data_IF_245148500222
#
_entry.id   IF_245148500222
#
_cell.length_a   1.000
_cell.length_b   1.000
_cell.length_c   1.000
_cell.angle_alpha   90.00
_cell.angle_beta   90.00
_cell.angle_gamma   90.00
#
_symmetry.space_group_name_H-M   'P 1'
#
loop_
_entity.id
_entity.type
_entity.pdbx_description
1 polymer ?
#
# COMPACT_ATOMS: atom_id res chain seq x y z
N UNK A 1 3.99 -15.71 -23.14
CA UNK A 1 5.08 -14.04 -22.46
C UNK A 1 4.93 -14.38 -21.04
N UNK A 2 4.45 -15.31 -20.54
CA UNK A 2 4.73 -15.76 -19.18
C UNK A 2 6.27 -16.36 -18.89
N UNK A 3 6.71 -16.64 -19.37
CA UNK A 3 7.96 -17.14 -19.80
C UNK A 3 9.51 -15.91 -19.89
N UNK A 4 8.89 -14.55 -20.12
CA UNK A 4 9.57 -13.43 -20.27
C UNK A 4 10.61 -13.44 -18.76
N UNK A 5 12.28 -13.56 -19.08
CA UNK A 5 12.67 -12.52 -17.80
C UNK A 5 11.97 -11.49 -16.95
N UNK A 6 11.93 -11.34 -15.75
CA UNK A 6 11.67 -10.44 -15.07
C UNK A 6 12.77 -9.26 -15.68
N UNK A 7 13.71 -8.91 -15.92
CA UNK A 7 14.31 -7.82 -15.99
C UNK A 7 13.97 -6.89 -17.44
N UNK A 8 13.26 -7.49 -17.84
CA UNK A 8 12.44 -7.18 -19.12
C UNK A 8 11.12 -5.75 -18.37
N UNK A 9 10.98 -6.81 -17.62
CA UNK A 9 9.17 -5.69 -17.50
C UNK A 9 10.20 -5.15 -15.92
N UNK A 10 10.80 -5.75 -14.87
CA UNK A 10 11.12 -4.90 -14.06
C UNK A 10 11.09 -3.16 -13.70
N UNK A 11 11.03 -2.79 -13.00
CA UNK A 11 11.64 -1.15 -12.69
C UNK A 11 13.63 -1.19 -12.22
N UNK A 12 14.21 -0.48 -13.07
CA UNK A 12 15.37 -0.64 -13.08
C UNK A 12 16.06 0.80 -11.83
N UNK A 13 15.04 1.85 -12.04
CA UNK A 13 15.34 2.78 -11.31
C UNK A 13 14.69 2.64 -9.82
N UNK A 14 15.56 2.28 -9.26
CA UNK A 14 14.95 1.50 -7.71
C UNK A 14 15.00 2.70 -7.00
N UNK A 15 13.94 2.86 -6.42
CA UNK A 15 14.01 4.46 -5.24
C UNK A 15 13.95 3.36 -3.76
N UNK A 16 15.27 3.15 -3.07
CA UNK A 16 15.17 2.09 -1.89
C UNK A 16 15.54 3.40 -0.85
N UNK A 17 15.29 3.09 0.46
CA UNK A 17 15.28 3.66 1.52
C UNK A 17 16.84 2.62 2.72
N UNK A 18 17.47 3.42 3.51
CA UNK A 18 18.86 2.77 4.03
C UNK A 18 18.83 2.55 5.56
N UNK A 19 19.39 1.73 5.71
CA UNK A 19 19.32 1.83 7.29
C UNK A 19 20.92 1.52 7.86
N UNK A 20 21.80 1.90 9.15
CA UNK A 20 20.23 2.78 9.74
C UNK A 20 19.87 4.13 9.38
N UNK A 21 18.55 4.34 9.68
CA UNK A 21 17.77 5.35 9.16
C UNK A 21 16.53 5.80 10.39
N UNK A 22 15.58 6.91 9.73
CA UNK A 22 14.66 6.82 10.56
C UNK A 22 13.44 7.47 9.68
N UNK A 23 12.01 6.98 10.46
CA UNK A 23 11.02 7.99 9.63
C UNK A 23 10.93 9.04 8.80
N UNK A 24 11.19 9.72 9.23
CA UNK A 24 11.11 11.13 8.51
C UNK A 24 11.76 11.20 7.31
N UNK A 25 13.22 10.48 6.82
CA UNK A 25 13.71 9.75 6.11
C UNK A 25 12.64 9.14 4.70
N UNK A 26 11.85 8.53 5.16
CA UNK A 26 11.02 7.65 4.64
C UNK A 26 9.87 8.31 3.93
N UNK A 27 9.57 9.59 5.02
CA UNK A 27 8.31 10.48 4.96
C UNK A 27 8.76 11.04 3.20
N UNK A 28 10.35 11.99 3.98
CA UNK A 28 10.46 12.66 2.78
C UNK A 28 10.88 12.11 1.50
N UNK A 29 10.91 10.14 1.27
CA UNK A 29 10.93 9.45 -0.20
C UNK A 29 9.82 9.34 -0.23
N UNK A 30 8.72 9.30 0.24
CA UNK A 30 7.40 9.50 0.02
C UNK A 30 6.63 10.57 -1.02
N UNK A 31 6.99 11.67 -0.06
CA UNK A 31 6.93 12.91 -0.74
C UNK A 31 7.22 13.58 -1.74
N UNK A 32 8.76 13.05 -2.26
CA UNK A 32 9.29 13.22 -3.42
C UNK A 32 8.53 12.11 -4.32
N UNK A 33 8.37 10.78 -4.10
CA UNK A 33 8.00 9.58 -5.32
C UNK A 33 7.04 9.59 -5.64
N UNK A 34 6.12 10.04 -4.62
CA UNK A 34 4.62 9.75 -3.90
C UNK A 34 4.85 7.89 -4.32
N UNK A 35 5.21 7.30 -4.14
CA UNK A 35 5.55 5.85 -4.07
C UNK A 35 5.33 4.89 -2.83
N UNK A 36 4.61 4.50 -2.46
CA UNK A 36 4.23 4.05 -0.56
C UNK A 36 4.88 2.24 -0.46
N UNK A 37 5.91 2.52 -0.90
CA UNK A 37 6.76 1.07 -0.57
C UNK A 37 8.54 1.10 -1.09
N UNK A 38 9.12 0.88 -0.59
CA UNK A 38 10.82 0.78 -0.36
C UNK A 38 11.32 -0.26 -0.43
N UNK A 39 12.01 -1.31 -1.32
CA UNK A 39 13.02 -1.64 -0.83
C UNK A 39 14.06 -1.21 0.47
N UNK A 40 14.59 -1.35 1.72
CA UNK A 40 15.49 -1.36 2.60
C UNK A 40 16.99 -2.21 2.70
N UNK A 41 17.83 -1.15 2.03
CA UNK A 41 18.91 -1.56 1.73
C UNK A 41 20.26 -1.43 3.04
N UNK A 42 21.48 -1.91 3.04
CA UNK A 42 22.21 -1.71 4.18
C UNK A 42 23.33 -0.40 3.66
N UNK A 43 23.64 1.24 4.76
CA UNK A 43 23.79 1.69 4.07
C UNK A 43 24.93 2.43 3.35
N UNK A 44 25.49 2.84 2.04
CA UNK A 44 26.15 2.83 1.21
C UNK A 44 26.36 1.27 0.26
N UNK A 45 25.54 0.96 0.43
CA UNK A 45 25.60 -0.49 -0.35
C UNK A 45 24.08 -0.45 -0.97
N UNK A 46 24.06 -1.41 -1.43
CA UNK A 46 22.55 -2.08 -2.55
C UNK A 46 22.03 -3.36 -1.96
N UNK A 47 22.52 -3.97 -0.92
CA UNK A 47 22.48 -5.15 -0.25
C UNK A 47 21.24 -5.03 0.43
N UNK A 48 20.03 -5.72 -0.33
CA UNK A 48 18.74 -5.75 0.42
C UNK A 48 18.95 -6.38 2.09
N UNK A 49 18.42 -5.60 2.78
CA UNK A 49 17.86 -5.97 4.01
C UNK A 49 16.24 -5.93 4.74
N UNK A 50 15.20 -5.53 3.89
CA UNK A 50 14.31 -5.18 4.03
C UNK A 50 13.22 -4.60 3.44
N UNK A 51 11.79 -4.51 3.55
CA UNK A 51 10.97 -3.55 2.74
C UNK A 51 9.68 -3.31 3.72
N UNK A 52 9.63 -1.73 3.21
CA UNK A 52 8.97 -0.84 3.89
C UNK A 52 8.38 -0.37 3.32
N UNK A 53 6.34 -0.33 3.41
CA UNK A 53 5.64 0.23 3.24
C UNK A 53 4.68 1.34 4.08
N UNK A 54 4.52 2.09 3.39
CA UNK A 54 3.44 2.82 4.21
C UNK A 54 2.79 2.59 5.20
N UNK A 55 1.92 1.33 5.04
CA UNK A 55 1.15 0.31 5.77
C UNK A 55 2.32 -0.07 7.38
N UNK A 56 3.41 -0.17 7.17
CA UNK A 56 4.32 -0.77 8.01
C UNK A 56 4.42 0.72 9.42
N UNK A 57 4.53 1.91 8.49
CA UNK A 57 4.36 3.29 9.07
C UNK A 57 3.61 3.43 9.95
N UNK A 58 2.27 3.50 9.23
CA UNK A 58 1.26 3.64 10.20
C UNK A 58 0.53 2.73 10.89
N UNK A 59 0.75 1.75 10.90
CA UNK A 59 0.62 0.50 12.24
C UNK A 59 1.44 0.85 13.34
N UNK A 60 2.61 1.76 13.03
CA UNK A 60 3.78 1.68 14.50
C UNK A 60 3.74 3.29 14.24
N UNK A 61 3.06 3.73 15.01
CA UNK A 61 2.70 5.62 14.64
C UNK A 61 3.97 5.69 15.88
N UNK A 62 4.13 5.48 17.14
CA UNK A 62 5.17 5.28 17.87
C UNK A 62 6.88 4.98 17.66
N UNK A 63 6.92 4.22 16.39
CA UNK A 63 8.25 3.71 16.08
C UNK A 63 9.17 4.70 14.96
N UNK A 64 10.39 4.70 15.49
CA UNK A 64 11.04 5.99 14.53
C UNK A 64 11.99 5.72 13.70
N UNK A 65 12.56 4.24 14.41
CA UNK A 65 13.61 3.21 13.21
C UNK A 65 12.95 2.34 12.39
N UNK A 66 13.90 2.43 10.91
CA UNK A 66 13.03 1.99 9.97
C UNK A 66 13.88 0.43 10.62
N UNK A 67 14.43 0.26 10.79
CA UNK A 67 15.19 -1.44 11.05
C UNK A 67 13.82 -1.97 11.93
N UNK A 68 12.85 -1.08 12.54
CA UNK A 68 11.84 -1.94 13.64
C UNK A 68 11.00 -1.85 12.83
N UNK A 69 10.48 -0.75 11.75
CA UNK A 69 9.43 -0.44 11.07
C UNK A 69 9.44 -1.43 9.80
N UNK A 70 10.28 -2.31 9.34
CA UNK A 70 10.77 -2.44 8.17
C UNK A 70 10.29 -4.22 8.29
N UNK A 71 9.41 -5.09 7.47
CA UNK A 71 9.68 -6.32 7.26
C UNK A 71 11.20 -6.75 6.90
N UNK A 72 11.54 -7.36 7.43
CA UNK A 72 12.97 -8.29 7.33
C UNK A 72 13.16 -9.53 6.36
N UNK A 73 13.97 -10.02 5.81
CA UNK A 73 13.85 -10.99 4.70
C UNK A 73 12.73 -10.92 3.95
N UNK A 74 12.68 -9.78 3.07
CA UNK A 74 11.34 -9.94 2.21
C UNK A 74 11.64 -10.99 0.90
N UNK A 75 10.30 -11.48 0.51
CA UNK A 75 10.60 -12.14 -0.63
C UNK A 75 11.24 -11.62 -2.14
N UNK A 76 12.12 -12.38 -2.43
CA UNK A 76 13.30 -12.00 -3.69
C UNK A 76 12.68 -12.48 -4.95
N UNK A 77 13.48 -11.76 -5.79
CA UNK A 77 13.40 -12.97 -7.73
C UNK A 77 14.83 -12.34 -8.22
N UNK A 78 15.32 -13.44 -8.94
CA UNK A 78 15.99 -13.22 -9.38
C UNK A 78 15.62 -12.58 -11.26
N UNK A 79 16.78 -11.70 -11.73
CA UNK A 79 16.52 -11.14 -13.26
C UNK A 79 15.92 -11.52 -14.15
N UNK A 80 16.83 -12.91 -14.22
CA UNK A 80 16.73 -14.39 -15.44
C UNK A 80 15.50 -15.40 -15.18
N UNK A 81 14.81 -14.88 -13.87
CA UNK A 81 13.45 -15.82 -13.38
C UNK A 81 12.54 -15.58 -14.29
N UNK A 82 11.51 -16.39 -14.72
CA UNK A 82 10.18 -16.63 -15.60
C UNK A 82 9.17 -15.47 -14.32
N UNK A 83 8.72 -14.65 -15.42
CA UNK A 83 7.24 -14.01 -14.94
C UNK A 83 6.72 -14.59 -14.17
N UNK A 84 6.18 -15.67 -14.22
CA UNK A 84 5.34 -16.92 -14.37
C UNK A 84 5.97 -16.89 -12.15
N UNK A 85 7.32 -16.99 -12.03
CA UNK A 85 7.63 -17.11 -11.19
C UNK A 85 7.43 -15.86 -9.97
N UNK A 86 7.41 -14.83 -10.19
CA UNK A 86 6.67 -13.77 -10.11
C UNK A 86 5.62 -13.84 -9.97
N UNK A 87 5.23 -14.34 -10.49
CA UNK A 87 3.07 -14.34 -10.28
C UNK A 87 3.13 -15.13 -8.85
N UNK A 88 3.74 -16.04 -8.88
CA UNK A 88 3.45 -17.42 -8.09
C UNK A 88 3.98 -16.66 -6.93
N UNK A 89 4.74 -16.38 -6.39
CA UNK A 89 5.59 -15.47 -5.49
C UNK A 89 4.56 -14.49 -4.71
N UNK A 90 3.94 -14.01 -5.72
CA UNK A 90 3.47 -12.70 -5.45
C UNK A 90 1.72 -13.03 -4.43
N UNK A 91 1.63 -14.45 -5.58
CA UNK A 91 0.08 -14.82 -4.89
C UNK A 91 0.15 -15.18 -3.48
N UNK A 92 1.23 -15.95 -3.75
CA UNK A 92 1.37 -17.50 -2.37
C UNK A 92 1.62 -16.62 -1.05
N UNK A 93 2.56 -15.32 -1.26
CA UNK A 93 3.04 -14.74 -0.05
C UNK A 93 2.42 -13.49 0.25
N UNK A 94 0.89 -13.34 -0.75
CA UNK A 94 0.26 -12.31 -0.70
C UNK A 94 0.82 -10.71 -0.30
N UNK A 95 1.92 -10.51 -1.16
CA UNK A 95 2.82 -9.33 -1.38
C UNK A 95 2.68 -8.66 -2.69
N UNK A 96 3.01 -7.45 -2.80
CA UNK A 96 2.43 -6.54 -3.96
C UNK A 96 3.42 -6.78 -5.19
N UNK A 97 4.59 -6.38 -4.73
CA UNK A 97 6.11 -6.02 -4.99
C UNK A 97 7.31 -7.24 -4.69
N UNK A 98 7.60 -7.00 -4.90
CA UNK A 98 9.16 -8.08 -5.50
C UNK A 98 10.47 -7.27 -5.64
N UNK A 99 11.39 -7.30 -4.67
CA UNK A 99 12.58 -6.43 -5.00
C UNK A 99 13.36 -7.56 -6.07
N UNK A 100 14.04 -7.36 -7.09
CA UNK A 100 14.51 -8.27 -7.89
C UNK A 100 16.03 -7.76 -7.03
N UNK A 101 16.77 -8.72 -7.25
CA UNK A 101 18.21 -9.03 -6.40
C UNK A 101 19.34 -9.65 -7.14
N UNK A 102 20.34 -9.71 -7.52
CA UNK A 102 21.33 -10.52 -8.15
C UNK A 102 22.08 -11.42 -7.23
N UNK A 103 22.75 -12.10 -7.53
CA UNK A 103 24.08 -13.21 -6.71
C UNK A 103 23.77 -12.79 -5.27
N UNK A 104 24.28 -11.20 -5.43
CA UNK A 104 25.01 -11.05 -4.10
C UNK A 104 23.79 -10.35 -2.92
N UNK A 105 22.40 -10.78 -3.49
CA UNK A 105 20.97 -9.95 -3.08
C UNK A 105 21.45 -8.43 -3.04
N UNK A 106 22.23 -7.31 -4.26
CA UNK A 106 21.98 -6.28 -4.13
C UNK A 106 20.91 -5.99 -4.59
N UNK A 107 20.13 -4.80 -4.92
CA UNK A 107 18.82 -4.91 -5.44
C UNK A 107 19.59 -4.15 -6.90
N UNK A 108 18.94 -4.54 -8.04
CA UNK A 108 18.92 -4.01 -8.80
C UNK A 108 17.89 -3.84 -9.43
N UNK A 109 16.26 -4.17 -8.94
CA UNK A 109 15.50 -4.11 -9.56
C UNK A 109 14.19 -3.79 -9.01
N UNK A 110 12.84 -3.46 -9.38
CA UNK A 110 11.62 -3.54 -8.55
C UNK A 110 10.72 -4.02 -9.47
N UNK A 111 10.25 -5.18 -8.84
CA UNK A 111 8.70 -5.76 -9.87
C UNK A 111 7.49 -6.10 -9.04
N UNK A 112 6.24 -4.80 -9.94
CA UNK A 112 5.11 -4.64 -8.93
C UNK A 112 4.12 -5.89 -9.14
N UNK A 113 3.17 -5.90 -8.91
CA UNK A 113 1.70 -6.56 -9.72
C UNK A 113 1.34 -5.91 -10.93
N UNK A 114 1.26 -4.19 -10.62
CA UNK A 114 1.25 -3.29 -11.84
C UNK A 114 2.35 -3.73 -13.23
N UNK A 115 3.63 -3.69 -13.17
CA UNK A 115 4.45 -4.22 -14.12
C UNK A 115 3.96 -5.09 -14.61
N UNK A 116 3.72 -6.32 -13.84
CA UNK A 116 2.77 -7.92 -14.17
C UNK A 116 1.94 -7.36 -15.08
N UNK A 117 0.64 -6.72 -14.66
CA UNK A 117 -0.39 -6.47 -15.00
C UNK A 117 -0.66 -5.79 -16.98
N UNK A 118 0.42 -4.60 -16.52
CA UNK A 118 0.37 -3.61 -17.64
C UNK A 118 1.17 -3.89 -18.41
N UNK A 119 2.23 -4.97 -18.48
CA UNK A 119 3.28 -5.16 -19.52
C UNK A 119 3.12 -6.40 -20.12
N UNK A 120 2.58 -7.17 -19.40
CA UNK A 120 2.17 -8.79 -19.55
C UNK A 120 0.97 -9.30 -20.10
N UNK A 121 0.05 -8.92 -18.99
CA UNK A 121 -1.13 -9.55 -19.26
C UNK A 121 -1.77 -8.80 -20.38
N UNK A 122 -2.26 -7.47 -20.35
CA UNK A 122 -2.71 -6.34 -20.99
C UNK A 122 -2.53 -7.04 -22.59
N UNK A 123 -1.37 -7.53 -22.64
CA UNK A 123 -0.61 -8.20 -24.41
C UNK A 123 -0.99 -9.69 -24.61
N UNK A 124 -1.95 -10.33 -23.29
CA UNK A 124 -1.97 -11.78 -23.83
C UNK A 124 -3.17 -12.11 -24.49
N UNK A 125 -4.15 -11.52 -24.83
CA UNK A 125 -5.10 -11.25 -25.35
C UNK A 125 -6.06 -12.30 -24.57
N UNK A 126 -6.69 -12.16 -23.66
CA UNK A 126 -7.03 -13.24 -22.66
C UNK A 126 -8.92 -12.99 -22.98
N UNK A 127 -9.43 -13.60 -23.42
CA UNK A 127 -10.92 -12.51 -23.48
C UNK A 127 -11.90 -13.50 -22.48
N UNK A 128 -11.35 -14.02 -21.22
CA UNK A 128 -12.35 -15.04 -20.30
C UNK A 128 -12.85 -13.51 -19.58
N UNK A 129 -13.92 -13.60 -19.17
CA UNK A 129 -14.75 -11.92 -18.79
C UNK A 129 -14.15 -12.34 -17.16
N UNK A 130 -14.01 -11.09 -16.73
CA UNK A 130 -13.23 -10.91 -15.27
C UNK A 130 -14.43 -10.88 -14.29
N UNK A 131 -15.54 -11.32 -14.74
CA UNK A 131 -16.83 -11.96 -13.68
C UNK A 131 -16.46 -13.15 -12.80
N UNK A 132 -15.60 -13.77 -12.84
CA UNK A 132 -15.74 -15.11 -11.67
C UNK A 132 -14.67 -15.12 -11.18
N UNK A 133 -13.58 -13.75 -11.34
CA UNK A 133 -12.47 -13.04 -10.28
C UNK A 133 -13.14 -12.08 -9.76
N UNK A 134 -14.18 -11.58 -9.81
CA UNK A 134 -14.59 -10.27 -9.28
C UNK A 134 -15.36 -10.32 -8.13
N UNK A 135 -14.67 -9.62 -6.44
CA UNK A 135 -14.98 -9.93 -5.40
C UNK A 135 -16.64 -9.01 -5.03
N UNK A 136 -17.31 -9.97 -4.87
CA UNK A 136 -19.09 -9.55 -4.73
C UNK A 136 -19.14 -8.86 -3.26
N UNK A 137 -17.90 -8.88 -2.39
CA UNK A 137 -18.62 -8.50 -0.65
C UNK A 137 -17.54 -7.35 -1.07
N UNK A 138 -18.56 -6.18 -1.33
CA UNK A 138 -18.33 -4.78 -1.27
C UNK A 138 -18.30 -3.52 0.46
N UNK A 139 -17.90 -3.14 0.42
CA UNK A 139 -17.49 -1.97 1.47
C UNK A 139 -18.10 -0.88 0.96
N UNK A 140 -19.09 -0.41 0.83
CA UNK A 140 -19.52 0.82 0.43
C UNK A 140 -19.90 1.55 1.47
N UNK A 141 -19.44 3.02 1.53
CA UNK A 141 -19.72 4.37 2.41
C UNK A 141 -20.11 5.41 2.35
N UNK A 142 -21.18 6.32 2.82
CA UNK A 142 -21.57 6.79 2.53
C UNK A 142 -20.87 8.06 2.49
N UNK A 143 -21.55 9.03 1.14
CA UNK A 143 -20.60 10.30 1.02
C UNK A 143 -19.93 11.28 2.25
N UNK A 144 -21.57 11.51 2.90
CA UNK A 144 -20.87 12.72 4.03
C UNK A 144 -20.57 11.54 5.30
N UNK A 145 -20.14 10.30 5.63
CA UNK A 145 -19.49 9.54 6.71
C UNK A 145 -18.31 10.80 7.05
N UNK A 146 -18.37 11.07 8.19
CA UNK A 146 -17.04 11.23 8.83
C UNK A 146 -15.66 10.71 8.42
N UNK A 147 -14.70 11.06 8.32
CA UNK A 147 -13.53 10.75 7.73
C UNK A 147 -13.00 9.69 8.65
N UNK A 148 -12.41 10.06 9.93
CA UNK A 148 -12.50 9.48 10.81
C UNK A 148 -13.38 8.04 10.80
N UNK A 149 -14.46 7.85 10.82
CA UNK A 149 -15.48 6.49 11.03
C UNK A 149 -15.23 5.95 9.67
N UNK A 150 -15.15 6.61 8.56
CA UNK A 150 -15.00 5.87 7.34
C UNK A 150 -13.51 5.06 7.28
N UNK A 151 -12.52 5.48 7.61
CA UNK A 151 -10.89 5.21 7.87
C UNK A 151 -10.97 3.41 9.01
N UNK A 152 -12.00 3.89 10.03
CA UNK A 152 -12.14 2.68 10.79
C UNK A 152 -12.87 1.82 10.18
N UNK A 153 -14.01 1.98 9.57
CA UNK A 153 -14.38 0.93 8.34
C UNK A 153 -13.49 0.39 7.40
N UNK A 154 -13.12 0.92 6.82
CA UNK A 154 -11.65 0.34 5.51
C UNK A 154 -10.76 -0.43 6.55
N UNK A 155 -10.52 -0.33 7.96
CA UNK A 155 -9.84 -0.89 8.71
C UNK A 155 -10.18 -2.23 8.47
N UNK A 156 -10.80 -1.94 9.21
CA UNK A 156 -11.74 -2.92 10.44
C UNK A 156 -12.21 -3.98 9.04
N UNK A 157 -12.95 -3.72 7.86
CA UNK A 157 -12.93 -4.22 6.67
C UNK A 157 -12.21 -4.72 5.98
N UNK A 158 -10.55 -4.53 6.59
CA UNK A 158 -9.13 -4.74 5.51
C UNK A 158 -9.66 -5.12 4.15
N UNK A 159 -10.07 -3.66 4.13
CA UNK A 159 -10.19 -3.34 2.49
C UNK A 159 -9.46 -1.55 2.01
N UNK A 160 -8.67 -1.18 1.07
CA UNK A 160 -7.65 -0.32 0.25
C UNK A 160 -8.88 0.53 -0.10
N UNK A 161 -10.13 0.01 -0.75
CA UNK A 161 -10.69 0.52 -1.51
C UNK A 161 -12.77 0.90 -0.99
N UNK A 162 -13.46 1.84 -1.06
CA UNK A 162 -14.66 1.76 -0.89
C UNK A 162 -14.90 2.47 -1.73
N UNK A 163 -16.74 1.93 -2.60
CA UNK A 163 -17.23 3.27 -3.32
C UNK A 163 -17.60 3.90 -2.20
N UNK A 164 -17.84 4.61 -3.22
CA UNK A 164 -18.95 5.99 -2.21
C UNK A 164 -20.31 6.41 -3.01
N UNK A 165 -21.38 6.28 -1.83
CA UNK A 165 -23.24 5.87 -2.30
C UNK A 165 -23.54 7.44 -1.78
N UNK A 166 -24.55 7.55 -3.10
CA UNK A 166 -25.38 9.05 -2.24
C UNK A 166 -26.29 8.33 -1.48
N UNK A 167 -27.69 9.27 -1.17
CA UNK A 167 -29.03 8.54 -0.56
C UNK A 167 -29.59 7.57 -1.36
N UNK A 168 -29.56 8.10 -2.85
CA UNK A 168 -30.76 6.90 -3.86
C UNK A 168 -29.63 5.61 -3.88
N UNK A 169 -28.57 5.63 -3.47
CA UNK A 169 -28.01 4.06 -2.84
C UNK A 169 -26.83 4.52 -4.85
N UNK A 170 -27.03 5.25 -5.38
CA UNK A 170 -25.97 5.55 -6.94
C UNK A 170 -24.34 5.52 -5.95
N UNK A 171 -23.36 4.89 -6.44
CA UNK A 171 -22.30 5.81 -6.65
C UNK A 171 -21.40 6.48 -7.38
N UNK A 172 -21.00 7.34 -6.02
CA UNK A 172 -21.36 8.84 -6.52
C UNK A 172 -19.01 9.03 -6.49
N UNK A 173 -18.66 7.84 -5.92
CA UNK A 173 -17.21 8.56 -5.52
C UNK A 173 -16.63 7.19 -5.21
N UNK A 174 -14.96 7.04 -5.33
CA UNK A 174 -14.43 6.16 -4.85
C UNK A 174 -13.51 6.72 -3.79
N UNK A 175 -13.21 6.34 -2.73
CA UNK A 175 -12.18 6.57 -1.59
C UNK A 175 -11.07 5.05 -1.48
N UNK A 176 -9.53 5.57 -1.40
CA UNK A 176 -8.56 4.70 -1.00
C UNK A 176 -7.68 5.08 0.19
N UNK A 177 -6.97 4.34 0.46
CA UNK A 177 -6.34 4.56 1.66
C UNK A 177 -5.10 5.45 1.10
N UNK A 178 -4.87 5.69 0.27
CA UNK A 178 -4.05 6.93 -0.71
C UNK A 178 -4.86 8.00 -0.04
N UNK A 179 -6.23 8.11 -0.16
CA UNK A 179 -6.74 10.07 -0.03
C UNK A 179 -6.74 10.26 1.51
N UNK A 180 -6.49 9.26 2.50
CA UNK A 180 -6.66 9.46 4.02
C UNK A 180 -4.82 10.31 4.11
N UNK A 181 -3.42 10.23 3.33
CA UNK A 181 -2.56 10.98 3.56
C UNK A 181 -2.77 12.38 3.15
N UNK A 182 -3.37 12.36 2.19
CA UNK A 182 -3.52 14.16 1.87
C UNK A 182 -4.37 15.11 2.77
N UNK A 183 -4.78 14.30 3.73
CA UNK A 183 -5.34 15.15 4.87
C UNK A 183 -4.68 14.81 6.36
N UNK A 184 -3.75 13.75 6.35
CA UNK A 184 -2.95 13.06 7.81
C UNK A 184 -2.27 14.42 8.71
N UNK A 185 -2.19 15.10 9.40
CA UNK A 185 -1.56 15.84 10.17
C UNK A 185 -1.31 15.27 11.39
N UNK A 186 0.45 16.00 11.28
CA UNK A 186 1.15 15.60 12.12
C UNK A 186 0.99 16.13 13.34
N UNK A 187 0.16 15.77 14.55
CA UNK A 187 0.48 16.86 15.79
C UNK A 187 1.91 16.48 16.61
N UNK A 188 2.20 17.58 17.49
CA UNK A 188 3.16 17.57 18.01
C UNK A 188 2.95 17.52 19.91
N UNK A 189 2.89 16.32 20.48
CA UNK A 189 2.45 16.38 21.64
C UNK A 189 3.32 16.70 22.70
N UNK A 190 3.69 17.25 23.48
CA UNK A 190 4.82 17.45 24.29
C UNK A 190 4.23 17.02 26.05
N UNK A 191 4.92 16.04 26.49
CA UNK A 191 4.31 15.43 27.79
C UNK A 191 5.92 15.76 28.51
N UNK A 192 5.60 16.59 29.58
CA UNK A 192 6.83 16.77 30.71
C UNK A 192 6.23 15.85 32.09
N UNK A 193 7.12 14.73 32.19
CA UNK A 193 7.11 14.48 33.42
C UNK A 193 8.73 14.60 34.14
N UNK A 194 7.93 14.50 35.36
CA UNK A 194 9.06 14.96 36.88
C UNK A 194 9.74 13.82 37.01
N UNK A 195 11.01 13.40 36.56
CA UNK A 195 11.38 11.71 37.86
C UNK A 195 12.31 12.60 38.67
N UNK A 196 11.31 12.46 40.34
CA UNK A 196 11.73 12.24 41.41
C UNK A 196 13.23 11.14 41.48
N UNK A 197 13.80 11.38 42.18
CA UNK A 197 15.16 10.40 42.14
C UNK A 197 15.05 10.27 43.28
N UNK A 198 15.39 8.89 43.88
CA UNK A 198 15.36 8.08 45.31
C UNK A 198 15.71 9.27 46.36
N UNK A 199 14.92 9.68 47.41
CA UNK A 199 15.50 10.73 48.82
C UNK A 199 16.31 10.07 49.91
N UNK A 200 17.61 10.05 49.52
CA UNK A 200 17.97 9.40 50.88
C UNK A 200 18.43 10.55 52.23
N UNK A 201 17.29 10.43 53.27
CA UNK A 201 17.33 11.79 54.25
C UNK A 201 19.17 12.16 55.11
N UNK A 202 18.94 13.33 54.02
CA UNK A 202 19.90 14.15 54.28
C UNK A 202 19.89 15.46 54.33
N UNK A 203 20.24 16.24 55.24
CA UNK A 203 19.52 17.86 55.25
C UNK A 203 20.22 18.56 54.34
N UNK A 204 20.98 17.99 53.65
CA UNK A 204 21.65 18.74 52.35
C UNK A 204 21.39 18.68 51.00
N UNK A 205 20.40 17.94 50.13
CA UNK A 205 19.70 17.67 49.09
C UNK A 205 20.04 18.59 48.39
N UNK A 206 20.67 19.18 46.56
CA UNK A 206 20.13 19.90 45.86
C UNK A 206 19.27 18.94 45.18
N UNK A 207 17.87 19.19 45.10
CA UNK A 207 16.83 18.42 44.57
C UNK A 207 16.97 18.93 43.03
N UNK A 208 17.52 17.75 42.31
CA UNK A 208 17.83 17.75 40.43
C UNK A 208 16.41 17.13 40.48
N UNK A 209 15.36 17.65 39.95
CA UNK A 209 14.31 17.20 39.49
C UNK A 209 14.73 17.30 37.91
N UNK A 210 14.84 16.02 37.70
CA UNK A 210 14.78 15.87 35.69
C UNK A 210 13.84 15.82 35.36
N UNK A 211 13.44 16.57 34.13
CA UNK A 211 12.24 17.04 33.62
C UNK A 211 12.60 16.52 32.42
N UNK A 212 11.59 15.19 32.35
CA UNK A 212 12.13 14.05 31.39
C UNK A 212 10.94 15.30 30.05
N UNK A 213 11.40 15.67 29.00
CA UNK A 213 10.95 16.15 28.14
C UNK A 213 10.43 14.34 26.83
N UNK A 214 9.06 13.99 27.15
CA UNK A 214 9.02 13.26 25.69
C UNK A 214 7.75 13.99 24.73
N UNK A 215 8.66 14.16 23.91
CA UNK A 215 8.41 14.44 22.24
C UNK A 215 7.58 13.25 21.69
N UNK A 216 6.23 13.29 21.58
CA UNK A 216 5.44 12.73 21.00
C UNK A 216 4.37 13.00 19.44
N UNK A 217 4.97 12.37 18.71
CA UNK A 217 4.54 13.10 16.96
C UNK A 217 3.52 11.74 16.97
N UNK A 218 2.12 12.21 17.26
CA UNK A 218 1.02 11.74 16.68
C UNK A 218 -0.03 12.10 14.93
N UNK A 219 -0.19 10.63 14.61
CA UNK A 219 -0.93 11.32 13.46
C UNK A 219 -2.35 11.09 13.54
N UNK A 220 -3.18 12.04 13.64
CA UNK A 220 -4.51 12.70 13.45
C UNK A 220 -4.63 12.64 11.88
N UNK A 221 -6.51 12.31 11.83
CA UNK A 221 -7.31 12.23 11.30
C UNK A 221 -8.19 13.94 11.20
N UNK A 222 -8.38 14.88 10.36
CA UNK A 222 -9.30 15.79 10.85
C UNK A 222 -10.80 15.07 11.33
N UNK A 223 -11.28 16.27 12.08
CA UNK A 223 -12.32 15.93 12.65
C UNK A 223 -13.57 16.55 11.65
N UNK A 224 -13.44 17.61 11.27
CA UNK A 224 -14.55 18.06 10.91
C UNK A 224 -14.87 17.97 9.59
N UNK A 225 -13.99 17.10 9.12
CA UNK A 225 -14.16 16.70 7.39
C UNK A 225 -14.96 15.43 6.87
N UNK A 226 -15.57 14.85 6.04
CA UNK A 226 -16.88 13.75 5.76
C UNK A 226 -15.93 13.50 4.65
N UNK A 227 -16.14 11.89 4.31
CA UNK A 227 -15.77 11.31 2.68
C UNK A 227 -15.93 12.14 1.61
N UNK A 228 -17.28 13.54 1.08
CA UNK A 228 -17.13 13.91 0.14
C UNK A 228 -15.98 15.20 -0.16
N UNK A 229 -15.91 15.21 1.12
CA UNK A 229 -14.26 16.14 1.08
C UNK A 229 -13.23 15.69 0.19
N UNK A 230 -12.88 14.52 0.06
CA UNK A 230 -11.51 13.70 -0.43
C UNK A 230 -11.84 12.70 -1.18
N UNK A 231 -12.70 12.06 -1.25
CA UNK A 231 -13.21 11.47 -2.32
C UNK A 231 -12.77 11.40 -3.48
N UNK A 232 -12.67 10.61 -4.67
CA UNK A 232 -12.52 10.90 -6.22
C UNK A 232 -13.35 10.74 -6.53
N UNK A 233 -14.59 11.97 -7.47
CA UNK A 233 -15.56 12.13 -8.06
C UNK A 233 -15.59 10.95 -9.46
N UNK A 234 -14.64 11.31 -10.32
CA UNK A 234 -14.36 10.89 -11.39
C UNK A 234 -14.21 8.71 -11.53
N UNK A 235 -15.40 8.20 -10.97
CA UNK A 235 -15.14 7.10 -10.98
C UNK A 235 -15.03 6.61 -12.25
N UNK A 236 -13.84 5.39 -12.43
CA UNK A 236 -13.48 4.92 -13.64
C UNK A 236 -14.26 3.18 -13.26
N UNK A 237 -15.74 2.76 -13.93
CA UNK A 237 -16.43 1.54 -13.97
C UNK A 237 -15.52 0.48 -15.11
N UNK A 238 -15.50 -0.62 -14.90
CA UNK A 238 -15.53 -1.84 -15.39
C UNK A 238 -16.96 -2.58 -15.42
N UNK A 239 -17.02 -3.19 -16.85
CA UNK A 239 -18.77 -4.52 -16.79
C UNK A 239 -17.90 -5.52 -16.32
N UNK A 240 -18.39 -6.45 -15.39
CA UNK A 240 -18.16 -7.75 -15.28
C UNK A 240 -17.94 -8.56 -16.43
N UNK A 241 -18.42 -8.07 -17.51
CA UNK A 241 -18.08 -8.93 -18.91
C UNK A 241 -16.88 -8.59 -19.91
N UNK A 242 -16.38 -7.62 -18.88
CA UNK A 242 -15.01 -6.92 -19.49
C UNK A 242 -13.68 -7.61 -19.68
N UNK A 243 -12.93 -8.39 -20.39
CA UNK A 243 -12.34 -9.78 -20.58
C UNK A 243 -10.72 -9.04 -19.78
N UNK A 244 -10.50 -10.49 -19.29
CA UNK A 244 -9.11 -10.22 -18.68
C UNK A 244 -8.05 -9.10 -18.51
N UNK A 245 -7.33 -9.25 -20.34
CA UNK A 245 -6.86 -8.69 -20.88
C UNK A 245 -7.37 -6.83 -20.94
N UNK A 246 -8.59 -6.59 -21.24
CA UNK A 246 -9.11 -5.55 -21.19
C UNK A 246 -8.92 -4.90 -20.46
N UNK A 247 -9.32 -5.66 -18.96
CA UNK A 247 -9.36 -4.98 -17.45
C UNK A 247 -7.84 -4.58 -17.11
N UNK A 248 -7.02 -5.37 -17.77
CA UNK A 248 -5.15 -4.59 -17.42
C UNK A 248 -4.99 -4.14 -18.12
N UNK A 249 -5.28 -3.33 -19.65
CA UNK A 249 -5.26 -2.32 -20.31
C UNK A 249 -6.07 -1.11 -19.69
N UNK A 250 -7.32 -0.98 -19.13
CA UNK A 250 -7.59 -0.12 -18.15
C UNK A 250 -6.75 0.36 -17.24
N UNK A 251 -6.32 -0.55 -16.66
CA UNK A 251 -5.41 -0.28 -15.38
C UNK A 251 -4.17 0.19 -16.37
N UNK A 252 -3.55 0.11 -16.66
CA UNK A 252 -2.40 0.62 -17.74
C UNK A 252 -3.15 2.48 -18.24
N UNK A 253 -3.98 2.32 -18.71
CA UNK A 253 -4.65 3.62 -19.33
C UNK A 253 -5.04 4.73 -18.16
N UNK A 254 -5.45 3.85 -16.79
CA UNK A 254 -5.75 4.81 -15.36
C UNK A 254 -5.13 4.92 -14.89
N UNK A 255 -3.60 4.32 -15.49
CA UNK A 255 -3.28 4.57 -13.80
C UNK A 255 -3.52 3.96 -12.71
N UNK A 256 -4.60 2.73 -12.30
CA UNK A 256 -5.36 2.69 -11.21
C UNK A 256 -5.75 1.31 -11.11
N UNK A 257 -4.92 0.95 -9.92
CA UNK A 257 -5.17 -1.00 -9.65
C UNK A 257 -6.01 -1.41 -9.24
N UNK A 258 -7.63 -0.95 -9.44
CA UNK A 258 -8.59 -1.21 -8.80
C UNK A 258 -9.70 -0.89 -9.36
N UNK A 259 -10.37 -1.66 -9.79
CA UNK A 259 -11.82 -1.23 -10.19
C UNK A 259 -13.19 -1.10 -9.92
N UNK A 260 -14.32 -0.40 -9.55
CA UNK A 260 -15.70 -0.82 -8.79
C UNK A 260 -16.17 -1.49 -10.34
N UNK A 261 -17.02 -2.75 -10.00
CA UNK A 261 -17.42 -3.52 -11.21
C UNK A 261 -18.65 -3.66 -11.15
N UNK A 262 -19.55 -3.04 -12.09
CA UNK A 262 -20.96 -3.36 -13.02
C UNK A 262 -21.36 -4.48 -12.97
N UNK A 263 -22.61 -4.54 -13.05
CA UNK A 263 -23.20 -5.70 -14.49
C UNK A 263 -23.95 -4.97 -15.59
N UNK A 264 -23.85 -5.57 -16.61
CA UNK A 264 -24.94 -5.48 -17.52
C UNK A 264 -25.79 -4.17 -17.36
N UNK A 265 -26.36 -4.62 -16.62
CA UNK A 265 -27.64 -4.00 -15.87
C UNK A 265 -27.21 -2.69 -14.97
N UNK A 266 -26.21 -2.13 -15.10
CA UNK A 266 -25.23 -1.04 -14.55
C UNK A 266 -25.64 -0.83 -13.27
N UNK A 267 -25.55 -2.01 -12.36
CA UNK A 267 -25.74 -2.05 -10.56
C UNK A 267 -24.47 -2.32 -10.09
N UNK A 268 -23.77 -2.04 -9.35
CA UNK A 268 -22.67 -2.13 -8.36
C UNK A 268 -22.72 -3.84 -8.05
N UNK A 269 -21.72 -4.68 -8.78
CA UNK A 269 -21.81 -5.93 -8.50
C UNK A 269 -20.45 -6.77 -8.00
N UNK A 270 -19.66 -5.66 -7.77
CA UNK A 270 -18.47 -5.91 -6.89
C UNK A 270 -17.03 -4.69 -7.18
N UNK A 271 -15.53 -5.78 -6.70
CA UNK A 271 -14.42 -4.67 -6.77
C UNK A 271 -13.83 -5.89 -7.56
N UNK A 272 -12.90 -5.62 -8.48
CA UNK A 272 -11.77 -6.45 -9.17
C UNK A 272 -10.58 -5.63 -8.48
N UNK A 273 -9.02 -6.03 -8.20
CA UNK A 273 -7.78 -5.72 -8.27
C UNK A 273 -7.16 -6.30 -9.06
N UNK A 274 -5.97 -5.54 -9.45
CA UNK A 274 -4.82 -6.22 -10.12
C UNK A 274 -4.43 -7.70 -9.83
N UNK A 275 -4.40 -8.00 -8.96
CA UNK A 275 -3.73 -8.99 -8.39
C UNK A 275 -4.80 -9.94 -8.26
N UNK A 276 -5.80 -9.93 -8.67
CA UNK A 276 -7.50 -10.77 -9.07
C UNK A 276 -6.97 -11.40 -10.66
N UNK A 277 -6.44 -10.50 -11.34
CA UNK A 277 -6.15 -10.89 -12.46
C UNK A 277 -5.06 -11.73 -12.59
N UNK A 278 -4.13 -11.58 -11.78
CA UNK A 278 -2.74 -12.78 -11.62
C UNK A 278 -3.43 -13.75 -10.98
N UNK A 279 -4.33 -13.83 -10.09
CA UNK A 279 -5.07 -15.55 -9.57
C UNK A 279 -5.50 -15.67 -10.88
N UNK A 280 -6.36 -14.94 -11.71
CA UNK A 280 -6.92 -15.46 -13.18
C UNK A 280 -6.02 -16.24 -14.05
N UNK A 281 -5.05 -15.91 -14.13
CA UNK A 281 -3.92 -16.77 -14.72
C UNK A 281 -3.17 -17.77 -14.26
N UNK A 282 -3.37 -17.87 -12.61
CA UNK A 282 -2.72 -18.77 -11.75
C UNK A 282 -3.96 -19.96 -11.92
N UNK A 283 -5.41 -20.07 -12.37
CA UNK A 283 -6.02 -20.53 -11.99
C UNK A 283 -5.76 -21.64 -13.27
N UNK A 284 -5.56 -20.98 -14.13
CA UNK A 284 -5.73 -21.94 -15.87
C UNK A 284 -4.55 -22.86 -16.14
N UNK A 285 -3.46 -22.33 -15.03
CA UNK A 285 -2.38 -23.74 -15.64
C UNK A 285 -2.40 -24.75 -14.75
N UNK A 286 -3.01 -24.95 -13.32
CA UNK A 286 -3.55 -25.95 -12.67
C UNK A 286 -4.76 -26.59 -13.11
N UNK A 287 -5.41 -26.29 -14.64
CA UNK A 287 -6.45 -26.77 -15.39
C UNK A 287 -5.82 -27.17 -16.31
#
# INVERSE_FOLDING_TARGET
>A
MLDTPVEKIMSKNVIYVEVPGDREEIFKVINETKKTGFPVVKKGTRTLVGIITLTDILKNPEEEQIALLMTRNPITILPDAPVLEAIKKIVSNNVRRLPVVDAENNVIGLLSVYDIVTKIIARMNISEPIRDHVRRNVVCIWYKTPISAAYRIMKFANTKIAPIVNNDGDVVGVLSDFDFLKILEIEREEKKSNVMGPSEDKDWTWNSSAILYILKKTVKLPSDKVVSSIMVQDVVFVLDVTSISECASKIRKYNIDQFPVKNPDGELCGVIHDIDLLKAILSKKIT
#
